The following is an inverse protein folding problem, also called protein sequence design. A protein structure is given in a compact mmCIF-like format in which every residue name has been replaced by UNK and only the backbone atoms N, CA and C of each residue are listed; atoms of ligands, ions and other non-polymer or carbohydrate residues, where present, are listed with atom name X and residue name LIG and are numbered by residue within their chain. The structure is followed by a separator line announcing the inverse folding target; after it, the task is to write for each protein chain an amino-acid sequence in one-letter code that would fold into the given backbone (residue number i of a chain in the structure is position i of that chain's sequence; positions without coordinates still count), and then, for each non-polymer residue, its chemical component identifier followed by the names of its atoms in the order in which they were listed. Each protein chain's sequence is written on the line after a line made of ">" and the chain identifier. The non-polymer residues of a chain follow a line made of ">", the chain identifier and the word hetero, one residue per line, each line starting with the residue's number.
data_IF_796767826632
#
_entry.id   IF_796767826632
#
_cell.length_a   1.000
_cell.length_b   1.000
_cell.length_c   1.000
_cell.angle_alpha   90.00
_cell.angle_beta   90.00
_cell.angle_gamma   90.00
#
_symmetry.space_group_name_H-M   'P 1'
#
loop_
_entity.id
_entity.type
_entity.pdbx_description
1 polymer ?
#
# COMPACT_ATOMS: atom_id res chain seq x y z
N UNK A 1 -5.31 15.20 -0.97
CA UNK A 1 -5.46 13.68 -1.36
C UNK A 1 -5.22 12.87 -2.00
N UNK A 2 -4.99 11.61 -2.13
CA UNK A 2 -4.90 11.01 -3.55
C UNK A 2 -5.52 10.02 -3.60
N UNK A 3 -5.54 9.23 -5.35
CA UNK A 3 -6.30 8.07 -5.50
C UNK A 3 -5.49 7.63 -6.80
N UNK A 4 -4.97 5.98 -6.62
CA UNK A 4 -4.33 5.29 -7.73
C UNK A 4 -4.40 3.78 -7.60
N UNK A 5 -3.70 2.78 -8.32
CA UNK A 5 -3.42 1.84 -8.79
C UNK A 5 -2.20 1.51 -8.23
N UNK A 6 -2.37 -0.02 -6.99
CA UNK A 6 -1.01 -0.49 -7.00
C UNK A 6 -0.79 -1.89 -7.12
N UNK A 7 0.39 -2.27 -7.50
CA UNK A 7 0.92 -3.55 -7.81
C UNK A 7 1.40 -4.64 -6.31
N UNK A 8 0.80 -5.36 -5.35
CA UNK A 8 0.49 -5.75 -4.43
C UNK A 8 1.84 -7.40 -5.60
N UNK A 9 2.64 -7.36 -4.84
CA UNK A 9 3.65 -9.00 -5.04
C UNK A 9 3.69 -9.66 -3.72
N UNK A 10 3.11 -10.79 -3.89
CA UNK A 10 3.45 -11.63 -2.31
C UNK A 10 4.29 -12.99 -2.58
N UNK A 11 5.48 -13.05 -2.37
CA UNK A 11 6.31 -14.47 -2.44
C UNK A 11 6.06 -15.41 -1.30
N UNK A 12 5.25 -16.54 -1.76
CA UNK A 12 5.04 -17.68 -0.69
C UNK A 12 5.38 -18.82 -0.91
N UNK A 13 6.94 -18.80 0.17
CA UNK A 13 7.56 -20.88 -0.20
C UNK A 13 6.59 -21.40 0.87
N UNK A 14 6.48 -22.32 -0.32
CA UNK A 14 6.37 -23.43 0.39
C UNK A 14 8.36 -24.11 0.09
N UNK A 15 8.51 -24.95 0.92
CA UNK A 15 10.05 -25.31 0.90
C UNK A 15 10.73 -25.70 -0.44
N UNK A 16 9.65 -26.06 -1.30
CA UNK A 16 10.94 -26.46 -2.85
C UNK A 16 10.05 -25.95 -4.10
N UNK A 17 9.09 -24.82 -4.30
CA UNK A 17 8.41 -23.72 -5.27
C UNK A 17 8.39 -22.60 -4.49
N UNK A 18 8.73 -21.33 -4.63
CA UNK A 18 7.99 -20.54 -4.09
C UNK A 18 7.05 -19.67 -5.07
N UNK A 19 5.52 -19.82 -4.54
CA UNK A 19 4.38 -18.97 -5.15
C UNK A 19 4.61 -17.39 -5.51
N UNK A 20 4.37 -16.74 -6.33
CA UNK A 20 4.50 -15.40 -6.59
C UNK A 20 2.88 -15.09 -6.97
N UNK A 21 2.53 -14.26 -5.82
CA UNK A 21 0.86 -14.02 -5.68
C UNK A 21 1.01 -12.48 -6.36
N UNK A 22 0.31 -11.90 -7.12
CA UNK A 22 0.49 -10.55 -7.74
C UNK A 22 -1.23 -10.53 -7.93
N UNK A 23 -1.63 -9.37 -7.43
CA UNK A 23 -2.87 -8.56 -6.76
C UNK A 23 -2.58 -6.75 -7.02
N UNK A 24 -3.86 -6.79 -7.60
CA UNK A 24 -3.82 -5.52 -8.35
C UNK A 24 -4.74 -4.46 -7.29
N UNK A 25 -4.77 -3.57 -7.01
CA UNK A 25 -5.41 -2.73 -6.13
C UNK A 25 -5.85 -1.24 -6.21
N UNK A 26 -7.00 -1.35 -6.18
CA UNK A 26 -7.32 0.13 -5.91
C UNK A 26 -7.41 0.91 -4.63
N UNK A 27 -6.19 2.05 -4.80
CA UNK A 27 -6.18 2.40 -3.54
C UNK A 27 -6.53 4.05 -3.72
N UNK A 28 -7.41 4.60 -2.22
CA UNK A 28 -7.47 5.90 -1.86
C UNK A 28 -6.82 6.13 -1.05
N UNK A 29 -5.99 7.46 -0.56
CA UNK A 29 -5.66 8.19 0.76
C UNK A 29 -5.68 9.21 0.70
N UNK A 30 -5.29 9.43 1.62
CA UNK A 30 -5.04 10.75 2.65
C UNK A 30 -3.69 11.20 3.09
N UNK A 31 -2.90 11.74 3.13
CA UNK A 31 -1.91 12.02 4.39
C UNK A 31 -2.05 13.67 4.89
N UNK A 32 -1.44 13.28 6.09
CA UNK A 32 -1.41 14.30 7.11
C UNK A 32 0.04 14.70 7.23
N UNK A 33 0.51 15.69 6.85
CA UNK A 33 1.60 16.38 6.87
C UNK A 33 2.22 17.19 8.49
N UNK A 34 3.16 16.77 9.08
CA UNK A 34 3.70 17.53 9.89
C UNK A 34 4.98 18.09 10.13
N UNK A 35 5.77 19.20 9.30
CA UNK A 35 6.44 19.40 8.89
C UNK A 35 7.24 17.97 8.27
N UNK A 36 8.34 18.17 8.50
CA UNK A 36 9.42 16.76 7.47
C UNK A 36 8.15 15.76 7.70
N UNK A 37 7.67 15.04 8.90
CA UNK A 37 7.20 13.95 8.89
C UNK A 37 5.76 14.19 8.28
N UNK A 38 4.93 12.65 7.82
CA UNK A 38 3.59 12.39 7.15
C UNK A 38 3.28 11.12 7.60
N UNK A 39 2.23 11.18 8.16
CA UNK A 39 1.01 9.94 8.16
C UNK A 39 -0.01 9.77 7.23
N UNK A 40 0.42 8.73 6.46
CA UNK A 40 -0.58 8.27 5.18
C UNK A 40 -1.84 6.99 5.63
N UNK A 41 -2.75 7.34 5.72
CA UNK A 41 -3.89 6.63 5.58
C UNK A 41 -4.19 6.30 4.00
N UNK A 42 -4.79 4.74 3.91
CA UNK A 42 -5.13 4.56 2.67
C UNK A 42 -6.39 3.55 2.95
N UNK A 43 -7.59 3.59 2.42
CA UNK A 43 -8.69 2.26 1.67
C UNK A 43 -7.89 1.55 0.45
N UNK A 44 -7.97 0.53 0.93
CA UNK A 44 -7.62 -0.49 -0.26
C UNK A 44 -8.87 -1.43 -1.02
N UNK A 45 -8.82 -1.55 -2.18
CA UNK A 45 -10.13 -2.56 -2.56
C UNK A 45 -9.07 -3.61 -3.78
N UNK A 46 -9.25 -4.93 -3.73
CA UNK A 46 -8.65 -5.83 -4.59
C UNK A 46 -9.24 -5.86 -5.98
N UNK A 47 -8.81 -5.42 -6.61
CA UNK A 47 -9.18 -4.93 -8.54
C UNK A 47 -8.84 -6.42 -9.21
N UNK A 48 -7.56 -7.06 -9.26
CA UNK A 48 -7.61 -8.32 -9.72
C UNK A 48 -6.64 -8.97 -8.80
N UNK A 49 -7.21 -10.29 -9.12
CA UNK A 49 -8.52 -10.73 -9.43
C UNK A 49 -9.82 -10.65 -8.86
N UNK A 50 -10.25 -9.95 -9.92
CA UNK A 50 -12.07 -9.44 -9.37
C UNK A 50 -12.66 -10.45 -8.06
N UNK A 51 -12.80 -10.22 -6.93
CA UNK A 51 -13.78 -10.92 -5.97
C UNK A 51 -14.80 -12.02 -7.28
N UNK A 52 -15.14 -12.93 -6.92
CA UNK A 52 -16.17 -13.67 -7.96
C UNK A 52 -17.77 -13.39 -6.70
N UNK A 53 -18.00 -13.02 -6.23
CA UNK A 53 -18.89 -12.65 -5.44
C UNK A 53 -18.41 -11.11 -4.45
N UNK A 54 -19.78 -10.88 -3.55
CA UNK A 54 -19.41 -9.71 -2.92
C UNK A 54 -19.18 -10.16 -1.38
N UNK A 55 -18.94 -11.83 -1.13
CA UNK A 55 -18.68 -12.15 -0.05
C UNK A 55 -17.46 -12.35 -0.29
N UNK A 56 -16.66 -12.65 -1.15
CA UNK A 56 -15.28 -12.20 -1.51
C UNK A 56 -14.35 -10.90 -1.64
N UNK A 57 -14.97 -10.33 -0.91
CA UNK A 57 -14.85 -8.25 -0.80
C UNK A 57 -13.49 -8.32 0.00
N UNK A 58 -12.21 -7.67 -0.93
CA UNK A 58 -11.34 -7.91 0.26
C UNK A 58 -11.07 -5.99 0.48
N UNK A 59 -11.33 -5.73 1.57
CA UNK A 59 -11.68 -4.14 2.10
C UNK A 59 -10.38 -4.01 3.00
N UNK A 60 -9.40 -3.21 2.59
CA UNK A 60 -7.98 -3.22 3.69
C UNK A 60 -8.10 -1.68 4.36
N UNK A 61 -7.61 -1.54 4.91
CA UNK A 61 -6.87 0.32 5.60
C UNK A 61 -5.55 0.12 5.58
N UNK A 62 -4.81 0.98 5.66
CA UNK A 62 -3.55 0.82 5.67
C UNK A 62 -3.06 1.94 6.24
N UNK A 63 -2.41 2.01 7.12
CA UNK A 63 -1.30 3.13 7.91
C UNK A 63 0.37 2.96 7.58
N UNK A 64 1.32 3.99 7.39
CA UNK A 64 2.15 4.23 7.07
C UNK A 64 2.90 5.55 7.55
N UNK A 65 4.28 5.79 8.40
CA UNK A 65 4.79 7.11 8.47
C UNK A 65 5.65 7.27 6.86
N UNK A 66 5.84 8.71 7.39
CA UNK A 66 6.35 8.86 5.63
C UNK A 66 7.71 10.19 6.55
N UNK A 67 8.93 10.46 6.27
CA UNK A 67 9.86 11.30 6.13
C UNK A 67 10.31 12.06 4.63
N UNK A 68 10.03 13.04 4.76
CA UNK A 68 10.44 14.03 3.36
C UNK A 68 11.60 14.26 4.32
N UNK A 69 12.43 14.00 2.90
CA UNK A 69 14.07 14.55 2.88
C UNK A 69 14.74 14.90 1.98
N UNK A 70 13.69 15.46 0.79
CA UNK A 70 14.32 16.52 -0.20
C UNK A 70 12.82 16.54 -0.28
N UNK A 71 12.92 18.60 -1.13
CA UNK A 71 11.93 18.67 -1.73
C UNK A 71 12.85 20.17 -2.60
N UNK A 72 12.73 19.96 -4.26
CA UNK A 72 12.98 20.77 -5.32
C UNK A 72 12.23 20.83 -6.13
N UNK A 73 11.39 22.12 -5.96
CA UNK A 73 11.01 22.46 -6.95
C UNK A 73 9.45 21.82 -6.95
N UNK A 74 9.05 21.21 -8.46
CA UNK A 74 8.02 20.42 -8.60
C UNK A 74 8.57 19.01 -7.88
N UNK A 75 9.67 18.28 -7.20
CA UNK A 75 10.01 17.30 -7.23
C UNK A 75 9.91 16.87 -5.31
N UNK A 76 9.37 16.28 -4.75
CA UNK A 76 9.34 15.62 -3.27
C UNK A 76 10.09 13.69 -3.16
N UNK A 77 10.86 13.91 -2.37
CA UNK A 77 11.21 12.48 -1.73
C UNK A 77 10.71 12.46 -0.45
N UNK A 78 10.30 11.25 -0.29
CA UNK A 78 9.90 11.06 1.07
C UNK A 78 10.44 9.28 1.18
N UNK A 79 10.97 9.14 2.38
CA UNK A 79 11.05 7.50 3.31
C UNK A 79 9.91 7.18 3.66
N UNK A 80 9.05 5.96 3.46
CA UNK A 80 7.92 5.16 4.01
C UNK A 80 8.22 4.32 4.54
N UNK A 81 7.58 4.25 6.07
CA UNK A 81 8.55 2.68 7.36
C UNK A 81 6.85 2.36 7.86
N UNK A 82 7.31 1.31 8.47
CA UNK A 82 6.07 0.60 8.31
C UNK A 82 4.67 0.39 7.94
N UNK A 83 4.05 -0.54 8.12
CA UNK A 83 2.67 -0.62 7.16
C UNK A 83 1.58 -1.51 8.92
N UNK A 84 0.67 -0.49 9.35
CA UNK A 84 -0.17 -1.59 9.97
C UNK A 84 -1.32 -1.70 9.21
N UNK A 85 -1.59 -3.07 8.58
CA UNK A 85 -2.85 -3.60 8.15
C UNK A 85 -3.77 -3.73 8.54
N UNK A 86 -5.31 -3.42 8.75
CA UNK A 86 -6.77 -3.84 9.03
C UNK A 86 -7.18 -3.98 7.64
N UNK A 87 -7.25 -5.31 7.76
CA UNK A 87 -8.17 -6.05 6.55
C UNK A 87 -9.23 -7.17 7.25
N UNK A 88 -10.77 -6.60 5.84
CA UNK A 88 -11.85 -6.89 6.27
C UNK A 88 -11.80 -8.35 4.77
N UNK A 89 -11.80 -9.28 5.58
CA UNK A 89 -12.46 -10.91 4.50
C UNK A 89 -13.11 -11.62 4.84
N UNK A 90 -14.15 -11.55 4.40
CA UNK A 90 -15.60 -12.24 4.90
C UNK A 90 -15.70 -13.55 3.86
N UNK A 91 -14.53 -14.62 3.37
CA UNK A 91 -14.24 -15.67 3.12
C UNK A 91 -13.64 -16.42 4.06
N UNK A 92 -13.13 -15.99 5.02
CA UNK A 92 -12.29 -16.41 6.34
C UNK A 92 -13.09 -16.44 7.51
N UNK A 93 -13.11 -17.26 8.33
CA UNK A 93 -13.66 -17.90 9.63
C UNK A 93 -13.34 -16.32 10.85
N UNK A 94 -12.22 -15.60 10.09
CA UNK A 94 -11.92 -14.34 10.81
C UNK A 94 -12.63 -13.04 9.90
N UNK A 95 -12.84 -12.36 10.76
CA UNK A 95 -14.11 -11.32 9.68
C UNK A 95 -13.05 -10.26 9.60
N UNK A 96 -11.97 -9.90 10.88
CA UNK A 96 -10.84 -8.54 10.83
C UNK A 96 -9.74 -9.21 10.93
N UNK A 97 -8.71 -9.11 10.37
CA UNK A 97 -7.07 -9.22 10.56
C UNK A 97 -6.51 -7.92 10.75
N UNK A 98 -5.98 -7.64 12.12
CA UNK A 98 -4.93 -6.80 12.06
C UNK A 98 -3.55 -7.48 12.31
N UNK A 99 -2.76 -6.91 11.09
CA UNK A 99 -1.12 -7.15 11.01
C UNK A 99 -0.12 -6.36 11.02
N UNK A 100 0.51 -6.05 11.71
CA UNK A 100 1.85 -5.09 11.31
C UNK A 100 2.60 -5.57 10.73
N UNK A 101 3.04 -5.32 9.61
CA UNK A 101 3.93 -5.62 8.34
C UNK A 101 5.25 -4.97 8.43
N UNK A 102 6.26 -4.67 8.57
CA UNK A 102 7.41 -4.21 8.59
C UNK A 102 7.59 -3.82 7.36
N UNK A 103 7.41 -2.70 6.83
CA UNK A 103 8.18 -2.03 5.66
C UNK A 103 8.76 -1.02 5.36
N UNK A 104 9.65 -1.15 4.59
CA UNK A 104 10.31 0.17 4.05
C UNK A 104 9.98 0.73 2.39
N UNK A 105 10.66 1.81 2.15
CA UNK A 105 10.01 2.42 0.89
C UNK A 105 10.31 3.92 0.42
N UNK A 106 10.35 4.27 -0.91
CA UNK A 106 10.25 5.79 -1.39
C UNK A 106 9.01 5.71 -2.00
N UNK A 107 8.77 7.20 -1.67
CA UNK A 107 7.17 7.76 -2.51
C UNK A 107 8.43 9.12 -3.06
N UNK A 108 8.59 9.11 -4.41
CA UNK A 108 8.69 9.88 -5.82
C UNK A 108 7.49 11.17 -6.15
N UNK A 109 7.36 12.65 -5.38
CA UNK A 109 5.91 13.24 -5.97
C UNK A 109 7.06 14.16 -6.92
N UNK A 110 6.06 13.98 -8.10
CA UNK A 110 6.03 14.89 -9.51
C UNK A 110 4.74 15.86 -9.35
N UNK A 111 4.60 17.08 -9.15
CA UNK A 111 3.37 17.91 -9.42
C UNK A 111 2.45 17.38 -8.58
N UNK A 112 0.89 16.76 -9.05
CA UNK A 112 0.11 15.91 -9.13
C UNK A 112 0.29 14.23 -8.67
N UNK A 113 1.39 13.71 -10.09
CA UNK A 113 1.75 12.82 -9.98
C UNK A 113 2.96 12.27 -8.37
N UNK A 114 2.39 10.71 -7.64
CA UNK A 114 3.22 10.08 -7.04
C UNK A 114 3.30 8.86 -7.61
N UNK A 115 4.77 8.58 -7.46
CA UNK A 115 4.69 7.11 -7.29
C UNK A 115 5.78 6.22 -6.15
N UNK A 116 5.11 5.05 -5.42
CA UNK A 116 5.82 4.68 -4.37
C UNK A 116 6.22 3.35 -4.99
N UNK A 117 6.97 2.63 -3.79
CA UNK A 117 7.41 2.19 -3.78
C UNK A 117 7.49 1.44 -2.59
N UNK A 118 7.43 0.21 -2.06
CA UNK A 118 7.62 -0.10 -0.32
C UNK A 118 7.72 -2.00 -0.57
N UNK A 119 8.98 -2.22 -0.03
CA UNK A 119 9.22 -3.36 0.58
C UNK A 119 8.83 -4.00 1.76
N UNK A 120 8.70 -5.24 1.70
CA UNK A 120 8.66 -6.28 3.07
C UNK A 120 9.26 -7.66 3.04
N UNK A 121 9.35 -8.15 4.32
CA UNK A 121 10.20 -9.58 4.71
C UNK A 121 9.63 -10.24 3.42
N UNK A 122 8.35 -10.47 2.86
CA UNK A 122 8.07 -11.74 1.90
C UNK A 122 7.26 -11.29 0.79
N UNK A 123 7.87 -9.78 -0.09
CA UNK A 123 7.09 -9.27 -1.14
C UNK A 123 7.62 -7.77 -1.20
N UNK A 124 6.63 -6.82 -1.80
CA UNK A 124 6.31 -5.76 -1.74
C UNK A 124 5.18 -5.00 -2.59
N UNK A 125 5.17 -3.37 -2.68
CA UNK A 125 3.74 -3.45 -3.17
C UNK A 125 4.32 -1.87 -3.29
N UNK A 126 3.80 -1.64 -5.04
CA UNK A 126 4.06 -0.59 -5.46
C UNK A 126 3.15 0.14 -6.83
N UNK A 127 2.88 1.11 -6.75
CA UNK A 127 2.07 2.01 -7.38
C UNK A 127 2.24 3.32 -7.86
N UNK A 128 0.67 3.81 -8.76
CA UNK A 128 0.79 5.34 -9.34
C UNK A 128 -0.74 6.19 -8.78
N UNK A 129 0.00 7.47 -8.08
CA UNK A 129 -1.30 7.70 -7.68
C UNK A 129 -1.38 9.15 -8.07
N UNK A 130 -2.85 9.73 -8.02
CA UNK A 130 -2.97 11.09 -8.22
C UNK A 130 -3.24 11.70 -7.53
N UNK A 131 -2.66 13.16 -7.09
CA UNK A 131 -3.25 13.67 -5.85
C UNK A 131 -4.19 14.89 -6.57
N UNK A 132 -4.83 15.27 -4.95
CA UNK A 132 -5.99 16.39 -5.72
C UNK A 132 -5.58 17.31 -4.24
#
# INVERSE_FOLDING_TARGET
>A
MYVGTELLVVIVGLLLVPVVVMVILGVVGFESQIGDFSLLIEGMVRLIPPPDDFSEFFLGFRLYGGYQFLESGPFRLKLNIGNLNVTFNNSESELLKLEFQPSIGGTLEINQLRLRINLFKNGGFGGIYWKF
#
